data_IF_048583473142
#
_entry.id   IF_048583473142
#
_cell.length_a   1.000
_cell.length_b   1.000
_cell.length_c   1.000
_cell.angle_alpha   90.00
_cell.angle_beta   90.00
_cell.angle_gamma   90.00
#
_symmetry.space_group_name_H-M   'P 1'
#
loop_
_entity.id
_entity.type
_entity.pdbx_description
1 polymer ?
#
# COMPACT_ATOMS: atom_id res chain seq x y z
N UNK A 1 19.94 7.55 -1.77
CA UNK A 1 20.48 7.37 -0.54
C UNK A 1 19.63 6.77 0.27
N UNK A 2 19.94 6.03 1.28
CA UNK A 2 18.93 5.03 2.20
C UNK A 2 18.98 5.57 3.22
N UNK A 3 17.34 5.75 4.57
CA UNK A 3 17.56 6.45 5.39
C UNK A 3 17.76 5.54 6.56
N UNK A 4 18.06 3.97 6.34
CA UNK A 4 17.99 3.24 6.91
C UNK A 4 17.18 2.66 7.97
N UNK A 5 15.93 3.36 7.77
CA UNK A 5 14.72 2.60 8.88
C UNK A 5 14.30 1.80 7.81
N UNK A 6 14.05 0.56 8.85
CA UNK A 6 13.22 -0.60 7.89
C UNK A 6 11.31 -0.46 7.97
N UNK A 7 10.92 -1.06 7.06
CA UNK A 7 9.58 -0.77 6.69
C UNK A 7 9.26 -2.23 6.33
N UNK A 8 7.70 -2.04 6.27
CA UNK A 8 6.72 -3.36 5.81
C UNK A 8 6.78 -3.38 3.96
N UNK A 9 6.88 -3.62 3.42
CA UNK A 9 6.19 -4.12 1.83
C UNK A 9 5.01 -4.94 1.86
N UNK A 10 4.10 -4.02 1.36
CA UNK A 10 2.86 -5.50 1.00
C UNK A 10 2.36 -5.54 -0.44
N UNK A 11 3.04 -6.35 -0.88
CA UNK A 11 2.10 -6.96 -2.32
C UNK A 11 1.40 -6.89 -2.48
N UNK A 12 0.58 -6.17 -3.68
CA UNK A 12 -1.10 -6.42 -3.56
C UNK A 12 -0.95 -7.10 -4.98
N UNK A 13 -1.94 -8.13 -5.76
CA UNK A 13 -2.18 -8.37 -6.15
C UNK A 13 -3.12 -7.88 -7.28
N UNK A 14 -3.15 -6.51 -8.73
CA UNK A 14 -4.22 -6.48 -9.21
C UNK A 14 -5.19 -7.09 -9.88
N UNK A 15 -4.69 -8.43 -9.75
CA UNK A 15 -5.36 -9.53 -10.08
C UNK A 15 -5.82 -10.76 -9.27
N UNK A 16 -7.11 -10.91 -8.66
CA UNK A 16 -7.16 -12.50 -7.91
C UNK A 16 -8.56 -13.43 -8.13
N UNK A 17 -8.10 -14.70 -8.24
CA UNK A 17 -9.43 -15.59 -8.76
C UNK A 17 -9.70 -14.84 -10.13
N UNK A 18 -9.26 -14.49 -10.86
CA UNK A 18 -9.58 -14.20 -12.53
C UNK A 18 -10.63 -12.74 -12.15
N UNK A 19 -10.35 -12.02 -10.97
CA UNK A 19 -11.16 -10.57 -11.25
C UNK A 19 -10.13 -9.40 -10.26
N UNK A 20 -10.53 -8.51 -11.80
CA UNK A 20 -9.68 -6.97 -11.31
C UNK A 20 -10.13 -6.65 -9.95
N UNK A 21 -9.02 -6.76 -9.03
CA UNK A 21 -9.52 -5.97 -7.41
C UNK A 21 -8.56 -4.69 -7.63
N UNK A 22 -7.99 -4.21 -8.37
CA UNK A 22 -7.88 -2.54 -8.58
C UNK A 22 -8.10 -1.34 -7.58
N UNK A 23 -9.86 -1.77 -7.86
CA UNK A 23 -10.54 -0.71 -6.94
C UNK A 23 -10.35 -1.25 -5.82
N UNK A 24 -10.35 -2.46 -5.07
CA UNK A 24 -10.28 -2.45 -4.08
C UNK A 24 -8.91 -2.36 -3.14
N UNK A 25 -7.88 -2.15 -3.66
CA UNK A 25 -6.41 -2.12 -3.31
C UNK A 25 -6.74 -0.41 -3.77
N UNK A 26 -7.26 0.58 -4.09
CA UNK A 26 -7.04 2.09 -4.12
C UNK A 26 -7.96 2.64 -2.67
N UNK A 27 -9.09 1.75 -2.73
CA UNK A 27 -9.89 2.43 -1.40
C UNK A 27 -8.95 1.99 -0.08
N UNK A 28 -7.94 0.71 -0.06
CA UNK A 28 -7.14 0.32 0.92
C UNK A 28 -6.34 1.46 1.26
N UNK A 29 -5.76 2.35 -0.35
CA UNK A 29 -4.60 3.52 -0.31
C UNK A 29 -5.51 4.58 0.80
N UNK A 30 -6.31 4.70 0.14
CA UNK A 30 -7.38 6.41 0.57
C UNK A 30 -7.11 6.29 2.14
N UNK A 31 -7.77 4.57 2.42
CA UNK A 31 -8.66 5.11 3.42
C UNK A 31 -7.12 4.94 4.51
N UNK A 32 -5.83 4.70 4.28
CA UNK A 32 -4.78 4.66 4.99
C UNK A 32 -4.13 6.22 5.20
N UNK A 33 -4.99 7.19 3.87
CA UNK A 33 -4.26 8.51 3.49
C UNK A 33 -5.04 9.28 4.33
N UNK A 34 -6.13 8.88 4.44
CA UNK A 34 -7.29 9.80 5.47
C UNK A 34 -7.28 9.37 6.63
N UNK A 35 -6.34 8.14 7.17
CA UNK A 35 -5.95 8.04 8.85
C UNK A 35 -4.36 8.84 9.32
N UNK A 36 -3.68 9.13 8.30
CA UNK A 36 -2.27 9.68 8.20
C UNK A 36 -2.22 10.73 9.56
N UNK A 37 -2.99 11.26 10.30
CA UNK A 37 -2.58 11.48 11.37
C UNK A 37 -3.14 11.05 12.73
N UNK A 38 -3.32 9.66 12.37
CA UNK A 38 -3.75 8.56 13.63
C UNK A 38 -2.64 8.00 14.17
N UNK A 39 -1.95 8.34 15.16
CA UNK A 39 -0.54 7.26 15.35
C UNK A 39 -1.07 5.66 15.98
N UNK A 40 -2.75 5.32 16.00
CA UNK A 40 -2.57 4.37 15.68
C UNK A 40 -3.34 3.14 14.76
N UNK A 41 -2.96 4.03 13.30
CA UNK A 41 -3.12 3.28 12.20
C UNK A 41 -1.77 3.49 11.74
N UNK A 42 -1.55 2.21 11.08
CA UNK A 42 -0.11 2.29 10.09
C UNK A 42 -0.23 2.85 8.81
N UNK A 43 1.14 4.39 8.79
CA UNK A 43 1.36 4.78 8.22
C UNK A 43 1.80 4.32 6.70
N UNK A 44 1.00 4.95 5.96
CA UNK A 44 1.65 4.62 4.38
C UNK A 44 2.75 5.60 4.04
N UNK A 45 3.93 5.20 3.57
CA UNK A 45 5.32 5.78 3.05
C UNK A 45 5.05 6.03 1.88
N UNK A 46 4.55 5.14 1.05
CA UNK A 46 5.32 5.20 -0.46
C UNK A 46 4.13 4.23 -0.96
N UNK A 47 3.63 4.37 -2.05
CA UNK A 47 3.28 3.19 -3.57
C UNK A 47 3.74 2.79 -4.67
N UNK A 48 4.06 2.00 -4.57
CA UNK A 48 4.60 1.35 -6.10
C UNK A 48 3.40 0.85 -7.34
N UNK A 49 3.72 0.76 -8.22
CA UNK A 49 2.89 0.14 -9.39
C UNK A 49 3.83 -0.78 -9.88
N UNK A 50 3.55 -1.92 -10.19
CA UNK A 50 4.01 -2.73 -11.41
C UNK A 50 3.21 -3.03 -12.65
N UNK A 51 3.60 -3.71 -13.12
CA UNK A 51 2.16 -4.31 -14.11
C UNK A 51 1.52 -5.55 -13.70
N UNK A 52 1.88 -6.02 -12.44
CA UNK A 52 0.67 -7.34 -12.08
C UNK A 52 0.53 -6.70 -10.53
N UNK A 53 1.25 -5.95 -10.14
CA UNK A 53 0.96 -5.59 -8.49
C UNK A 53 0.91 -3.99 -8.20
N UNK A 54 0.05 -3.57 -7.20
CA UNK A 54 0.59 -2.29 -6.17
C UNK A 54 1.45 -2.74 -5.11
N UNK A 55 2.38 -2.29 -4.60
CA UNK A 55 3.18 -2.66 -3.75
C UNK A 55 3.05 -1.18 -2.80
N UNK A 56 2.55 -1.72 -1.68
CA UNK A 56 2.74 -0.83 -0.31
C UNK A 56 4.10 -0.59 0.57
N UNK A 57 4.41 0.47 0.90
CA UNK A 57 5.60 1.26 1.46
C UNK A 57 4.56 1.11 2.84
N UNK A 58 5.03 0.50 4.41
CA UNK A 58 4.16 0.91 5.50
C UNK A 58 5.13 1.08 6.34
N UNK A 59 5.08 1.60 7.94
CA UNK A 59 5.77 1.77 8.67
C UNK A 59 6.01 0.58 8.97
#
# INVERSE_FOLDING_TARGET
KTTGKEHAAKFLRKRRKGQDCRGDILNEIAVLESAEANPYVVALHEVYETTTEIILVLE
#
